data_IF_162990923616
#
_entry.id   IF_162990923616
#
_cell.length_a   1.000
_cell.length_b   1.000
_cell.length_c   1.000
_cell.angle_alpha   90.00
_cell.angle_beta   90.00
_cell.angle_gamma   90.00
#
_symmetry.space_group_name_H-M   'P 1'
#
loop_
_entity.id
_entity.type
_entity.pdbx_description
1 polymer ?
#
# COMPACT_ATOMS: atom_id res chain seq x y z
N UNK A 1 37.58 14.13 37.71
CA UNK A 1 36.82 14.40 36.91
C UNK A 1 36.12 13.16 35.94
N UNK A 2 34.84 13.10 36.44
CA UNK A 2 34.14 12.44 35.91
C UNK A 2 32.99 13.04 34.85
N UNK A 3 33.24 12.46 33.53
CA UNK A 3 32.39 12.96 32.66
C UNK A 3 31.22 12.34 32.78
N UNK A 4 29.96 13.38 32.79
CA UNK A 4 28.56 12.27 33.13
C UNK A 4 28.53 12.23 31.59
N UNK A 5 27.92 11.55 31.26
CA UNK A 5 26.76 10.91 30.21
C UNK A 5 25.36 11.23 29.98
N UNK A 6 25.12 12.25 28.71
CA UNK A 6 24.04 12.60 28.61
C UNK A 6 22.96 11.56 28.27
N UNK A 7 22.49 11.06 28.99
CA UNK A 7 21.19 10.46 28.43
C UNK A 7 20.36 11.11 27.95
N UNK A 8 20.16 10.79 26.05
CA UNK A 8 19.35 11.21 25.44
C UNK A 8 17.58 10.87 26.07
N UNK A 9 16.78 11.78 26.39
CA UNK A 9 15.99 10.83 26.38
C UNK A 9 14.93 10.71 25.37
N UNK A 10 14.67 9.36 24.53
CA UNK A 10 13.78 9.26 23.26
C UNK A 10 12.72 9.78 23.91
N UNK A 11 12.13 11.49 23.41
CA UNK A 11 10.98 11.50 23.27
C UNK A 11 10.15 10.81 22.65
N UNK A 12 9.02 9.74 23.13
CA UNK A 12 8.55 8.59 22.01
C UNK A 12 7.57 9.86 21.28
N UNK A 13 7.75 9.67 20.04
CA UNK A 13 7.03 9.91 18.44
C UNK A 13 5.90 9.05 19.17
N UNK A 14 4.68 10.38 19.65
CA UNK A 14 3.19 9.40 19.39
C UNK A 14 3.23 8.92 18.50
N UNK A 15 3.36 7.94 18.01
CA UNK A 15 2.60 6.94 17.00
C UNK A 15 1.13 7.10 16.35
N UNK A 16 0.94 7.98 15.60
CA UNK A 16 -0.15 8.26 14.98
C UNK A 16 -1.38 7.15 15.18
N UNK A 17 -2.52 7.31 15.55
CA UNK A 17 -3.47 6.11 16.38
C UNK A 17 -4.62 6.37 15.27
N UNK A 18 -4.49 7.11 14.17
CA UNK A 18 -5.54 6.85 13.16
C UNK A 18 -5.08 6.55 11.94
N UNK A 19 -5.61 6.21 10.84
CA UNK A 19 -5.06 6.01 9.31
C UNK A 19 -4.49 7.70 8.80
N UNK A 20 -3.35 7.43 7.88
CA UNK A 20 -3.05 8.53 7.50
C UNK A 20 -4.20 8.91 6.40
N UNK A 21 -4.75 8.26 6.11
CA UNK A 21 -6.01 8.45 4.42
C UNK A 21 -6.70 9.32 5.33
N UNK A 22 -7.19 9.58 4.66
CA UNK A 22 -8.24 11.02 4.66
C UNK A 22 -9.65 10.56 4.42
N UNK A 23 -10.83 11.32 4.73
CA UNK A 23 -12.10 10.92 4.66
C UNK A 23 -13.25 9.68 4.86
N UNK A 24 -13.58 9.04 3.64
CA UNK A 24 -14.38 7.59 4.19
C UNK A 24 -13.41 6.41 3.47
N UNK A 25 -12.98 5.57 4.38
CA UNK A 25 -11.99 4.42 4.35
C UNK A 25 -12.95 2.86 4.02
N UNK A 26 -12.30 2.58 3.24
CA UNK A 26 -12.78 0.72 3.41
C UNK A 26 -11.79 0.81 4.09
N UNK A 27 -11.69 -0.81 5.35
CA UNK A 27 -11.65 -1.41 6.35
C UNK A 27 -11.43 -2.40 5.59
N UNK A 28 -10.23 -3.30 5.38
CA UNK A 28 -9.87 -5.15 4.62
C UNK A 28 -9.12 -5.28 6.00
N UNK A 29 -9.58 -6.55 5.88
CA UNK A 29 -8.82 -7.51 6.28
C UNK A 29 -7.07 -7.48 5.71
N UNK A 30 -5.69 -7.84 6.35
CA UNK A 30 -5.02 -7.59 5.53
C UNK A 30 -4.33 -8.81 5.12
N UNK A 31 -5.38 -9.83 5.06
CA UNK A 31 -5.25 -11.41 4.49
C UNK A 31 -5.66 -11.27 2.81
N UNK A 32 -6.85 -9.88 3.16
CA UNK A 32 -7.46 -9.95 1.52
C UNK A 32 -7.74 -8.48 1.49
N UNK A 33 -7.32 -7.92 0.70
CA UNK A 33 -7.48 -6.09 0.40
C UNK A 33 -9.03 -6.06 -0.49
N UNK A 34 -9.72 -7.57 -1.25
CA UNK A 34 -10.62 -7.13 -1.38
C UNK A 34 -12.24 -7.73 -0.93
N UNK A 35 -11.95 -8.27 0.42
CA UNK A 35 -12.82 -7.77 1.25
C UNK A 35 -13.10 -6.77 2.43
N UNK A 36 -13.96 -6.01 2.52
CA UNK A 36 -14.34 -4.76 3.15
C UNK A 36 -15.43 -5.05 4.57
N UNK A 37 -14.73 -4.54 6.01
CA UNK A 37 -16.19 -4.14 7.01
C UNK A 37 -17.03 -3.61 6.07
N UNK A 38 -18.61 -4.25 6.83
CA UNK A 38 -19.79 -4.10 5.65
C UNK A 38 -20.90 -3.89 7.32
N UNK A 39 -21.20 -2.81 7.17
CA UNK A 39 -22.58 -2.80 8.29
C UNK A 39 -23.80 -1.86 7.76
N UNK A 40 -24.80 -3.02 7.79
CA UNK A 40 -26.29 -2.18 7.74
C UNK A 40 -26.91 -1.31 8.63
N UNK A 41 -27.54 0.13 8.06
CA UNK A 41 -28.07 1.05 8.94
C UNK A 41 -28.79 1.14 9.84
N UNK A 42 -28.67 0.24 10.78
CA UNK A 42 -29.13 0.48 12.17
C UNK A 42 -28.79 -0.10 13.61
N UNK A 43 -29.37 0.93 14.63
CA UNK A 43 -28.27 -0.30 15.91
C UNK A 43 -28.45 -1.57 15.97
N UNK A 44 -27.03 -2.05 16.30
CA UNK A 44 -26.99 -3.17 16.77
C UNK A 44 -26.92 -4.49 15.32
N UNK A 45 -27.03 -3.65 14.26
CA UNK A 45 -26.37 -3.90 12.94
C UNK A 45 -24.85 -5.07 12.90
N UNK A 46 -24.70 -6.13 12.35
CA UNK A 46 -23.50 -6.69 12.67
C UNK A 46 -22.41 -6.04 11.93
N UNK A 47 -21.08 -5.94 12.52
CA UNK A 47 -20.27 -5.50 11.76
C UNK A 47 -19.55 -6.37 11.05
N UNK A 48 -19.62 -7.26 10.16
CA UNK A 48 -19.63 -8.26 9.09
C UNK A 48 -18.24 -7.85 8.15
N UNK A 49 -17.58 -8.93 7.37
CA UNK A 49 -16.70 -8.86 6.23
C UNK A 49 -17.66 -9.07 4.39
N UNK A 50 -17.64 -8.13 3.42
CA UNK A 50 -18.40 -8.86 2.49
C UNK A 50 -17.31 -8.53 0.86
N UNK A 51 -17.79 -8.56 0.07
CA UNK A 51 -16.57 -8.07 -1.46
C UNK A 51 -16.71 -6.95 -1.05
N UNK A 52 -15.93 -5.72 -1.25
CA UNK A 52 -15.20 -4.71 -1.42
C UNK A 52 -16.61 -4.26 -2.45
N UNK A 53 -17.34 -3.42 -2.54
CA UNK A 53 -18.25 -2.61 -3.43
C UNK A 53 -18.25 -0.86 -3.15
N UNK A 54 -17.65 -0.59 -2.47
CA UNK A 54 -17.55 1.34 -2.36
C UNK A 54 -18.70 1.31 -2.11
N UNK A 55 -19.76 0.94 -1.32
CA UNK A 55 -21.30 1.18 -1.12
C UNK A 55 -21.48 1.79 -0.01
N UNK A 56 -22.29 2.82 0.86
CA UNK A 56 -22.15 3.53 1.75
C UNK A 56 -21.92 2.74 3.32
N UNK A 57 -22.43 1.13 3.05
CA UNK A 57 -22.05 0.21 4.28
C UNK A 57 -20.81 -0.03 4.31
N UNK A 58 -19.92 0.57 3.58
CA UNK A 58 -18.62 -0.17 4.00
C UNK A 58 -17.49 1.48 4.02
N UNK A 59 -18.06 2.40 3.92
CA UNK A 59 -17.40 3.69 3.86
C UNK A 59 -17.36 4.18 5.76
N UNK A 60 -16.03 3.81 6.11
CA UNK A 60 -15.89 4.54 7.98
C UNK A 60 -15.24 5.22 7.81
N UNK A 61 -15.17 6.29 8.71
CA UNK A 61 -14.95 7.32 8.85
C UNK A 61 -13.41 7.13 10.37
N UNK A 62 -12.32 7.52 11.01
CA UNK A 62 -12.00 7.81 11.75
C UNK A 62 -11.36 8.79 12.39
N UNK A 63 -12.31 9.00 13.61
CA UNK A 63 -12.28 10.43 14.30
C UNK A 63 -10.48 10.55 14.85
N UNK A 64 -10.28 11.19 14.28
CA UNK A 64 -8.56 11.22 14.98
C UNK A 64 -8.19 12.00 16.39
N UNK A 65 -9.06 12.42 17.24
CA UNK A 65 -9.33 13.27 18.69
C UNK A 65 -10.03 12.31 19.57
N UNK A 66 -11.03 11.75 19.06
CA UNK A 66 -11.87 10.61 19.70
C UNK A 66 -12.13 9.01 19.51
N UNK A 67 -11.77 8.59 19.16
CA UNK A 67 -10.88 7.49 19.10
C UNK A 67 -12.61 6.77 18.56
N UNK A 68 -13.31 7.06 17.87
CA UNK A 68 -14.51 7.25 17.01
C UNK A 68 -14.22 6.28 15.76
N UNK A 69 -14.73 5.19 15.59
CA UNK A 69 -14.47 4.57 13.89
C UNK A 69 -16.30 5.13 13.70
N UNK A 70 -16.21 6.23 12.85
CA UNK A 70 -18.00 6.11 12.78
C UNK A 70 -18.24 5.84 11.16
N UNK A 71 -19.68 5.19 10.52
CA UNK A 71 -20.08 4.54 9.67
C UNK A 71 -21.66 5.37 9.84
N UNK A 72 -22.55 5.61 8.38
CA UNK A 72 -23.59 6.26 8.10
C UNK A 72 -23.86 7.51 8.62
N UNK A 73 -22.84 8.46 9.04
CA UNK A 73 -22.50 9.91 9.93
C UNK A 73 -22.97 9.73 11.16
N UNK A 74 -23.61 8.74 11.66
CA UNK A 74 -23.67 8.66 13.11
C UNK A 74 -23.72 7.66 13.58
N UNK A 75 -23.60 6.33 13.35
CA UNK A 75 -22.89 4.92 13.99
C UNK A 75 -21.98 5.14 13.93
N UNK A 76 -21.40 4.02 15.18
CA UNK A 76 -19.81 3.81 15.44
C UNK A 76 -19.66 2.71 15.55
N UNK A 77 -18.90 1.85 15.46
CA UNK A 77 -18.26 0.47 15.72
C UNK A 77 -18.61 0.42 17.23
N UNK A 78 -19.12 -0.57 17.87
CA UNK A 78 -19.34 -1.05 18.77
C UNK A 78 -19.16 -1.89 19.17
N UNK A 79 -18.02 -2.56 20.38
CA UNK A 79 -18.12 -3.87 21.02
C UNK A 79 -19.58 -4.03 21.70
N UNK A 80 -20.41 -5.28 21.00
CA UNK A 80 -21.51 -5.54 21.87
C UNK A 80 -21.58 -5.79 23.38
N UNK A 81 -22.60 -4.76 23.81
CA UNK A 81 -23.26 -4.80 25.49
C UNK A 81 -21.73 -4.60 26.40
N UNK A 82 -20.87 -4.16 25.02
CA UNK A 82 -19.22 -3.61 26.13
C UNK A 82 -19.09 -5.15 27.30
N UNK A 83 -18.87 -6.19 26.19
CA UNK A 83 -18.44 -7.30 27.34
C UNK A 83 -16.64 -7.78 26.87
N UNK A 84 -16.19 -7.40 27.31
CA UNK A 84 -14.84 -7.68 27.46
C UNK A 84 -14.29 -8.84 27.81
N UNK A 85 -14.69 -9.69 27.01
CA UNK A 85 -14.52 -11.27 26.51
C UNK A 85 -14.12 -11.60 24.86
N UNK A 86 -13.16 -12.19 25.06
CA UNK A 86 -12.64 -12.93 23.74
C UNK A 86 -13.96 -13.40 23.26
N UNK A 87 -14.04 -13.13 21.71
CA UNK A 87 -15.24 -13.28 20.75
C UNK A 87 -16.71 -13.13 20.82
N UNK A 88 -16.44 -11.63 21.84
CA UNK A 88 -17.65 -10.51 21.50
C UNK A 88 -17.61 -9.75 20.27
N UNK A 89 -18.86 -10.14 19.40
CA UNK A 89 -19.26 -9.72 18.35
C UNK A 89 -18.92 -8.31 18.14
N UNK A 90 -18.57 -7.47 17.35
CA UNK A 90 -18.75 -5.70 16.77
C UNK A 90 -19.99 -5.59 16.17
N UNK A 91 -20.66 -4.59 16.41
CA UNK A 91 -21.82 -4.04 15.65
C UNK A 91 -21.74 -2.86 15.48
N UNK A 92 -22.81 -2.25 14.91
CA UNK A 92 -23.16 -0.56 14.76
C UNK A 92 -23.67 -0.35 16.32
N UNK A 93 -23.87 0.93 16.65
CA UNK A 93 -24.76 1.47 17.29
C UNK A 93 -24.42 3.08 17.12
N UNK A 94 -25.41 3.81 17.42
CA UNK A 94 -25.49 5.24 17.52
C UNK A 94 -24.48 5.79 18.57
N UNK A 95 -23.79 6.95 17.74
CA UNK A 95 -22.55 7.09 18.45
C UNK A 95 -22.56 7.64 19.60
N UNK A 96 -21.94 7.50 20.55
CA UNK A 96 -22.01 7.76 22.07
C UNK A 96 -20.43 8.43 22.20
N UNK A 97 -19.82 9.63 21.91
CA UNK A 97 -18.68 9.76 22.25
C UNK A 97 -18.12 9.89 23.92
N UNK A 98 -18.71 9.55 25.17
CA UNK A 98 -18.40 9.06 25.79
C UNK A 98 -18.20 7.29 26.46
N UNK A 99 -18.91 6.80 25.40
CA UNK A 99 -19.28 5.11 25.55
C UNK A 99 -17.73 4.79 25.59
N UNK A 100 -17.54 4.09 26.58
CA UNK A 100 -15.70 3.33 26.41
C UNK A 100 -15.95 1.64 25.39
N UNK A 101 -16.89 1.36 25.06
CA UNK A 101 -17.27 0.64 24.03
C UNK A 101 -17.17 0.63 22.27
N UNK A 102 -17.21 2.05 22.10
CA UNK A 102 -16.80 2.55 20.94
C UNK A 102 -15.69 3.24 20.87
N UNK A 103 -15.03 2.76 21.81
CA UNK A 103 -13.57 3.87 21.39
C UNK A 103 -12.33 2.65 20.76
N UNK A 104 -11.56 3.11 19.78
CA UNK A 104 -10.60 2.27 18.97
C UNK A 104 -9.76 2.86 18.47
N UNK A 105 -8.79 2.65 19.00
CA UNK A 105 -7.27 3.23 18.72
C UNK A 105 -6.78 2.63 17.24
N UNK A 106 -6.42 3.57 16.24
CA UNK A 106 -6.20 2.31 14.79
C UNK A 106 -4.56 2.59 14.64
N UNK A 107 -3.56 1.26 14.89
CA UNK A 107 -1.98 1.51 15.04
C UNK A 107 -1.70 1.53 13.27
N UNK A 108 -1.22 2.61 12.82
CA UNK A 108 -0.83 2.74 11.65
C UNK A 108 0.09 1.80 11.00
N UNK A 109 1.32 1.75 11.86
CA UNK A 109 2.31 0.93 12.13
C UNK A 109 1.97 -0.76 12.26
N UNK A 110 0.96 -1.26 12.77
CA UNK A 110 1.01 -2.45 12.93
C UNK A 110 -0.51 -2.66 12.62
N UNK A 111 -1.09 -1.73 11.87
CA UNK A 111 -2.86 -1.83 11.14
C UNK A 111 -3.85 -2.67 11.87
N UNK A 112 -3.80 -2.27 12.96
CA UNK A 112 -4.55 -2.78 14.19
C UNK A 112 -5.23 -2.11 14.78
N UNK A 113 -6.70 -2.22 14.86
CA UNK A 113 -7.75 -1.88 15.48
C UNK A 113 -8.01 -2.01 16.53
N UNK A 114 -7.52 -1.46 17.78
CA UNK A 114 -7.69 -1.74 19.48
C UNK A 114 -8.63 -1.04 19.96
N UNK A 115 -9.28 -2.08 20.96
CA UNK A 115 -10.83 -1.33 21.96
C UNK A 115 -9.67 -0.56 23.38
N UNK A 116 -9.71 0.74 22.97
CA UNK A 116 -9.04 1.48 24.23
C UNK A 116 -8.93 1.21 25.64
N UNK A 117 -7.94 1.15 26.23
CA UNK A 117 -7.36 -0.20 27.49
C UNK A 117 -8.02 -1.08 27.59
N UNK A 118 -8.29 -2.37 26.62
CA UNK A 118 -9.07 -2.96 27.30
C UNK A 118 -8.13 -4.38 27.15
N UNK A 119 -7.00 -4.22 25.88
CA UNK A 119 -5.66 -5.42 25.33
C UNK A 119 -6.55 -6.32 24.19
N UNK A 120 -7.78 -5.60 23.75
CA UNK A 120 -8.25 -6.30 22.61
C UNK A 120 -7.99 -5.59 21.68
N UNK A 121 -8.39 -6.29 20.25
CA UNK A 121 -8.18 -6.42 18.92
C UNK A 121 -9.44 -6.92 18.26
N UNK A 122 -10.01 -5.49 17.25
CA UNK A 122 -10.61 -6.29 16.22
C UNK A 122 -9.96 -7.22 15.60
N UNK A 123 -10.64 -8.33 15.08
CA UNK A 123 -10.46 -9.58 15.13
C UNK A 123 -11.23 -10.46 14.07
N UNK A 124 -10.83 -10.71 13.23
CA UNK A 124 -11.86 -11.62 12.05
C UNK A 124 -11.77 -13.09 12.39
N UNK A 125 -13.32 -13.45 12.78
CA UNK A 125 -12.86 -14.80 13.28
C UNK A 125 -11.95 -15.88 12.86
N UNK A 126 -11.43 -16.95 13.15
CA UNK A 126 -10.59 -17.55 12.39
C UNK A 126 -9.93 -17.84 11.13
N UNK A 127 -9.45 -16.19 10.62
CA UNK A 127 -9.45 -15.82 9.17
C UNK A 127 -10.24 -16.14 8.25
N UNK A 128 -11.82 -16.65 8.70
CA UNK A 128 -12.56 -16.61 7.88
C UNK A 128 -13.01 -15.85 6.56
N UNK A 129 -12.88 -15.91 4.99
CA UNK A 129 -13.11 -14.67 4.69
C UNK A 129 -14.28 -14.72 3.79
N UNK A 130 -14.91 -15.38 4.46
CA UNK A 130 -16.75 -15.75 3.79
C UNK A 130 -17.57 -15.08 4.42
N UNK A 131 -18.15 -14.13 3.46
CA UNK A 131 -19.27 -13.07 3.51
C UNK A 131 -20.16 -13.44 4.44
N UNK A 132 -20.01 -12.02 4.97
CA UNK A 132 -21.13 -12.00 6.54
C UNK A 132 -20.39 -12.55 8.06
N UNK A 133 -18.85 -13.03 7.54
CA UNK A 133 -18.10 -13.48 8.50
C UNK A 133 -18.49 -11.96 9.49
N UNK A 134 -18.75 -12.13 11.24
CA UNK A 134 -19.22 -11.03 12.15
C UNK A 134 -18.07 -10.82 12.81
N UNK A 135 -16.84 -9.93 12.38
CA UNK A 135 -15.69 -9.37 13.29
C UNK A 135 -16.07 -9.17 14.89
N UNK A 136 -15.19 -9.44 15.24
CA UNK A 136 -15.18 -9.84 16.97
C UNK A 136 -14.23 -9.36 17.88
N UNK A 137 -13.90 -9.17 18.78
CA UNK A 137 -13.03 -8.67 19.60
C UNK A 137 -11.86 -9.60 20.13
N UNK A 138 -10.76 -10.14 20.72
CA UNK A 138 -9.93 -10.81 20.54
C UNK A 138 -8.83 -10.07 21.52
N UNK A 139 -7.76 -11.09 22.37
CA UNK A 139 -6.43 -10.77 23.22
C UNK A 139 -5.52 -9.92 21.65
N UNK A 140 -5.34 -9.05 21.73
CA UNK A 140 -4.39 -8.41 20.71
C UNK A 140 -2.60 -9.62 20.82
N UNK A 141 -2.66 -9.78 19.74
CA UNK A 141 -1.11 -10.27 19.10
C UNK A 141 -0.92 -9.78 17.99
N UNK A 142 0.64 -9.33 18.15
CA UNK A 142 1.88 -8.50 16.70
C UNK A 142 1.56 -9.83 15.83
N UNK A 143 1.63 -11.01 15.98
CA UNK A 143 1.67 -11.98 15.02
C UNK A 143 0.69 -12.83 14.60
N UNK A 144 -0.64 -12.41 14.90
CA UNK A 144 -1.77 -12.76 14.76
C UNK A 144 -2.61 -11.90 13.02
N UNK A 145 -2.69 -12.27 12.10
CA UNK A 145 -2.91 -11.90 10.82
C UNK A 145 -4.57 -11.70 10.84
N UNK A 146 -5.22 -12.20 11.60
CA UNK A 146 -6.97 -12.18 11.92
C UNK A 146 -6.55 -10.18 12.15
N UNK A 147 -5.65 -9.89 13.15
CA UNK A 147 -6.34 -8.34 13.61
C UNK A 147 -5.40 -7.48 12.80
N UNK A 148 -4.93 -7.48 11.20
CA UNK A 148 -4.37 -6.89 10.99
C UNK A 148 -5.89 -6.27 9.96
N UNK A 149 -5.77 -4.75 9.86
CA UNK A 149 -6.57 -4.19 9.11
C UNK A 149 -6.17 -2.88 8.22
N UNK A 150 -6.36 -3.19 7.03
CA UNK A 150 -5.57 -2.15 6.18
C UNK A 150 -7.01 -1.21 6.09
N UNK A 151 -6.51 0.06 5.67
CA UNK A 151 -7.12 0.95 5.63
C UNK A 151 -7.29 1.69 3.59
N UNK A 152 -8.15 1.61 2.95
CA UNK A 152 -8.01 2.47 1.48
C UNK A 152 -9.01 2.78 1.09
N UNK A 153 -9.36 2.68 -0.49
CA UNK A 153 -10.55 3.11 -1.37
C UNK A 153 -10.33 2.12 -2.43
N UNK A 154 -11.14 2.25 -3.24
CA UNK A 154 -11.33 1.37 -4.54
C UNK A 154 -11.15 2.53 -5.58
N UNK A 155 -10.62 1.72 -6.76
CA UNK A 155 -9.72 2.13 -7.82
C UNK A 155 -10.42 3.09 -8.36
N UNK A 156 -12.11 2.89 -8.53
CA UNK A 156 -13.27 3.39 -9.08
C UNK A 156 -13.31 5.06 -8.42
N UNK A 157 -13.39 4.74 -7.31
CA UNK A 157 -13.86 5.54 -7.04
C UNK A 157 -12.72 6.50 -5.33
N UNK A 158 -11.24 7.01 -6.19
CA UNK A 158 -10.66 7.34 -5.13
C UNK A 158 -11.05 9.03 -4.37
N UNK A 159 -10.73 9.54 -3.32
CA UNK A 159 -10.47 10.77 -3.39
C UNK A 159 -9.81 11.83 -4.12
N UNK A 160 -9.90 13.01 -4.19
CA UNK A 160 -9.23 13.71 -5.17
C UNK A 160 -7.44 13.90 -4.14
N UNK A 161 -7.47 13.79 -3.82
CA UNK A 161 -6.16 13.76 -2.30
C UNK A 161 -6.82 12.41 -1.16
N UNK A 162 -5.76 11.44 -0.50
CA UNK A 162 -5.69 10.69 0.25
C UNK A 162 -4.95 11.31 1.52
N UNK A 163 -4.20 11.82 1.10
CA UNK A 163 -3.44 12.83 2.71
C UNK A 163 -3.32 13.90 3.06
N UNK A 164 -2.74 14.14 4.18
CA UNK A 164 -2.76 15.58 4.00
C UNK A 164 -1.40 16.13 3.43
N UNK A 165 -1.15 17.39 3.19
CA UNK A 165 0.13 17.42 2.41
C UNK A 165 0.49 16.61 0.44
N UNK A 166 -0.46 16.28 0.32
CA UNK A 166 -0.35 15.41 -1.08
C UNK A 166 -0.31 16.69 -2.19
N UNK A 167 0.72 17.05 -2.82
CA UNK A 167 1.18 17.68 -3.69
C UNK A 167 -0.06 17.35 -5.10
N UNK A 168 -0.31 16.17 -5.55
CA UNK A 168 -1.18 15.80 -6.76
C UNK A 168 -2.15 15.12 -6.87
N UNK A 169 -2.66 14.59 -7.29
CA UNK A 169 -3.78 13.98 -7.32
C UNK A 169 -4.26 12.60 -7.61
N UNK A 170 -5.29 11.98 -6.80
CA UNK A 170 -5.38 10.34 -6.68
C UNK A 170 -6.95 9.90 -8.06
N UNK A 171 -7.65 11.09 -8.17
CA UNK A 171 -8.65 11.83 -9.36
C UNK A 171 -8.12 11.89 -10.69
N UNK A 172 -7.33 10.81 -11.50
CA UNK A 172 -6.25 10.50 -12.40
C UNK A 172 -6.77 10.77 -13.98
N UNK A 173 -8.26 10.85 -13.70
CA UNK A 173 -8.93 10.60 -15.02
C UNK A 173 -8.05 9.66 -16.14
N UNK A 174 -8.64 9.07 -17.24
CA UNK A 174 -8.48 8.07 -18.46
C UNK A 174 -6.84 8.61 -18.85
N UNK A 175 -6.96 9.75 -19.29
CA UNK A 175 -5.86 10.08 -20.68
C UNK A 175 -4.54 10.59 -20.54
N UNK A 176 -3.57 10.22 -20.76
CA UNK A 176 -2.40 10.54 -20.49
C UNK A 176 -1.99 11.98 -20.93
N UNK A 177 -1.23 12.82 -19.98
CA UNK A 177 -0.83 13.54 -19.97
C UNK A 177 0.45 14.17 -19.70
N UNK A 178 1.77 14.64 -20.33
CA UNK A 178 2.89 15.22 -19.26
C UNK A 178 2.72 15.85 -18.61
N UNK A 179 1.98 16.59 -18.49
CA UNK A 179 1.78 17.64 -17.37
C UNK A 179 0.51 17.35 -16.31
N UNK A 180 0.21 15.80 -16.03
CA UNK A 180 -0.66 14.98 -15.23
C UNK A 180 0.22 15.20 -14.22
N UNK A 181 -0.53 15.69 -13.07
CA UNK A 181 0.05 15.78 -11.40
C UNK A 181 -0.66 14.16 -10.58
N UNK A 182 -1.03 13.05 -11.49
CA UNK A 182 -1.54 12.01 -11.04
C UNK A 182 -0.20 11.16 -10.39
N UNK A 183 -0.89 10.78 -9.10
CA UNK A 183 0.17 10.00 -7.97
C UNK A 183 -0.34 8.75 -8.06
N UNK A 184 -1.20 8.19 -8.47
CA UNK A 184 -1.93 6.88 -8.17
C UNK A 184 -1.06 6.03 -9.55
N UNK A 185 -0.04 4.78 -8.75
CA UNK A 185 0.52 3.91 -9.41
C UNK A 185 0.05 2.76 -9.94
N UNK A 186 0.40 2.05 -10.76
CA UNK A 186 -0.12 0.48 -11.24
C UNK A 186 0.65 -0.29 -11.39
N UNK A 187 0.78 -1.65 -10.61
CA UNK A 187 1.78 -2.76 -11.48
C UNK A 187 1.16 -3.90 -11.23
N UNK A 188 1.21 -4.06 -12.76
CA UNK A 188 0.21 -5.15 -13.22
C UNK A 188 1.28 -6.39 -14.22
N UNK A 189 2.08 -5.57 -14.85
CA UNK A 189 3.58 -6.32 -15.98
C UNK A 189 4.38 -5.48 -16.35
N UNK A 190 5.13 -6.39 -16.92
CA UNK A 190 6.77 -5.62 -17.28
C UNK A 190 6.37 -5.20 -18.43
N UNK A 191 4.74 -4.73 -19.19
CA UNK A 191 4.46 -3.94 -20.28
C UNK A 191 3.27 -3.26 -19.65
N UNK A 192 3.14 -3.07 -18.28
CA UNK A 192 1.89 -2.28 -17.78
C UNK A 192 1.97 -2.15 -15.81
N UNK A 193 3.05 -0.99 -15.83
CA UNK A 193 3.42 -0.96 -14.93
C UNK A 193 3.90 1.25 -15.07
N UNK A 194 3.62 1.58 -13.71
CA UNK A 194 4.31 2.94 -13.74
C UNK A 194 5.50 2.75 -12.44
N UNK A 195 6.26 4.05 -12.83
CA UNK A 195 6.97 4.67 -11.17
C UNK A 195 6.88 5.81 -11.11
N UNK A 196 7.09 6.39 -10.16
CA UNK A 196 7.06 7.74 -9.63
C UNK A 196 8.62 8.42 -9.72
N UNK A 197 8.21 10.03 -10.80
CA UNK A 197 9.94 10.75 -10.94
C UNK A 197 9.17 12.31 -10.25
N UNK A 198 10.14 13.23 -10.18
CA UNK A 198 9.99 14.30 -9.83
C UNK A 198 9.43 15.39 -11.43
N UNK A 199 8.35 15.92 -10.78
CA UNK A 199 7.56 16.48 -11.82
C UNK A 199 7.66 17.53 -12.73
N UNK A 200 9.15 18.01 -11.99
CA UNK A 200 9.77 19.74 -12.19
C UNK A 200 11.34 19.41 -11.93
N UNK A 201 11.70 17.74 -12.41
CA UNK A 201 13.11 17.44 -12.12
C UNK A 201 13.54 17.70 -10.97
N UNK A 202 14.95 17.10 -10.36
CA UNK A 202 15.16 17.03 -8.79
C UNK A 202 15.93 15.48 -8.49
N UNK A 203 16.82 15.93 -7.28
CA UNK A 203 16.99 14.58 -6.81
C UNK A 203 15.84 14.10 -6.51
N UNK A 204 15.27 12.60 -6.31
CA UNK A 204 14.34 11.90 -6.14
C UNK A 204 14.38 12.11 -4.09
N UNK A 205 15.15 11.69 -3.75
CA UNK A 205 15.21 12.24 -2.35
C UNK A 205 15.01 13.31 -1.72
N UNK A 206 15.30 13.90 -2.35
CA UNK A 206 14.58 15.73 -2.44
C UNK A 206 12.81 15.87 -2.44
N UNK A 207 12.72 15.11 -3.84
CA UNK A 207 11.34 15.50 -3.94
C UNK A 207 10.30 14.22 -3.87
N UNK A 208 10.73 13.42 -2.82
CA UNK A 208 9.88 12.27 -2.61
C UNK A 208 8.32 12.30 -2.38
N UNK A 209 8.25 13.46 -1.62
CA UNK A 209 6.96 13.49 -1.34
C UNK A 209 6.00 14.29 -2.43
N UNK A 210 6.76 14.75 -3.39
CA UNK A 210 5.82 15.36 -4.41
C UNK A 210 5.77 14.79 -5.97
N UNK A 211 6.16 13.61 -5.95
CA UNK A 211 6.79 12.76 -7.12
C UNK A 211 5.42 12.37 -7.53
N UNK A 212 5.57 12.09 -8.90
CA UNK A 212 3.78 12.01 -9.94
C UNK A 212 4.43 10.69 -11.27
N UNK A 213 3.04 10.23 -11.04
CA UNK A 213 3.28 8.61 -11.71
C UNK A 213 3.70 8.78 -13.37
N UNK A 214 4.51 8.29 -13.94
CA UNK A 214 5.22 7.89 -15.09
C UNK A 214 4.44 6.37 -15.51
N UNK A 215 3.34 5.96 -16.40
CA UNK A 215 3.37 4.59 -16.88
C UNK A 215 3.81 4.36 -17.84
N UNK A 216 3.64 3.06 -18.26
CA UNK A 216 3.74 2.71 -19.16
C UNK A 216 2.79 2.29 -20.28
N UNK A 217 1.61 2.49 -19.81
CA UNK A 217 0.21 2.87 -20.67
C UNK A 217 -0.50 3.98 -20.40
N UNK A 218 -0.99 4.55 -21.29
CA UNK A 218 -1.73 5.51 -21.25
C UNK A 218 -3.51 4.69 -20.85
N UNK A 219 -4.51 5.89 -20.48
CA UNK A 219 -5.91 4.76 -19.84
C UNK A 219 -5.35 4.92 -18.15
N UNK A 220 -4.45 5.50 -17.47
CA UNK A 220 -4.10 5.53 -16.24
C UNK A 220 -4.44 7.04 -15.87
N UNK A 221 -4.08 8.04 -16.53
CA UNK A 221 -4.17 9.50 -16.44
C UNK A 221 -3.02 10.20 -16.15
N UNK A 222 -2.20 9.39 -16.05
CA UNK A 222 -0.73 9.25 -15.51
C UNK A 222 0.21 10.18 -16.36
N UNK A 223 1.56 10.95 -16.47
CA UNK A 223 2.27 10.60 -17.62
C UNK A 223 3.00 9.63 -18.11
N UNK A 224 3.37 9.29 -19.49
CA UNK A 224 4.04 8.28 -19.86
C UNK A 224 5.42 8.42 -20.05
N UNK A 225 6.34 6.98 -20.03
CA UNK A 225 7.56 7.14 -20.23
C UNK A 225 7.84 7.46 -21.65
N UNK A 226 9.20 8.76 -21.58
CA UNK A 226 9.18 8.91 -22.90
C UNK A 226 10.18 8.00 -23.63
N UNK A 227 10.10 7.68 -25.41
CA UNK A 227 10.59 6.89 -25.85
C UNK A 227 12.22 6.74 -25.28
N UNK A 228 12.62 5.43 -25.17
CA UNK A 228 14.20 4.95 -25.00
C UNK A 228 14.41 5.15 -23.41
N UNK A 229 13.39 5.63 -22.41
CA UNK A 229 13.55 5.89 -21.18
C UNK A 229 13.93 4.92 -20.42
N UNK A 230 12.97 3.36 -20.89
CA UNK A 230 13.50 2.02 -20.17
C UNK A 230 14.08 1.30 -21.33
N UNK A 231 15.31 0.82 -20.22
CA UNK A 231 16.41 0.19 -21.40
C UNK A 231 16.49 -1.62 -21.04
N UNK A 232 16.10 -2.26 -19.71
CA UNK A 232 15.68 -3.08 -19.33
C UNK A 232 14.36 -3.40 -18.23
N UNK A 233 13.51 -4.25 -18.31
CA UNK A 233 12.68 -4.45 -17.14
C UNK A 233 12.17 -5.75 -17.24
N UNK A 234 12.37 -6.37 -15.58
CA UNK A 234 12.17 -7.75 -15.41
C UNK A 234 11.35 -7.48 -14.93
N UNK A 235 9.53 -8.16 -14.82
CA UNK A 235 8.85 -8.53 -13.91
C UNK A 235 8.78 -9.90 -13.37
N UNK A 236 8.16 -9.91 -12.02
CA UNK A 236 7.78 -11.13 -11.57
C UNK A 236 6.51 -11.50 -10.80
N UNK A 237 5.89 -12.00 -10.81
CA UNK A 237 4.62 -12.28 -9.67
C UNK A 237 4.80 -13.54 -9.30
N UNK A 238 4.63 -13.31 -7.76
CA UNK A 238 4.88 -14.07 -6.60
C UNK A 238 3.06 -14.59 -6.56
N UNK A 239 3.70 -15.44 -5.26
CA UNK A 239 2.14 -15.77 -4.43
C UNK A 239 1.80 -14.36 -3.22
N UNK A 240 3.06 -13.99 -2.84
CA UNK A 240 2.80 -12.77 -1.82
C UNK A 240 2.90 -11.15 -2.75
N UNK A 241 3.43 -11.17 -3.75
CA UNK A 241 3.81 -9.69 -4.31
C UNK A 241 3.97 -9.56 -6.24
N UNK A 242 3.63 -8.45 -6.15
CA UNK A 242 4.52 -8.65 -7.69
C UNK A 242 5.52 -7.65 -7.19
N UNK A 243 6.80 -7.57 -8.34
CA UNK A 243 7.67 -6.79 -8.26
C UNK A 243 8.12 -6.43 -10.09
N UNK A 244 8.96 -5.22 -9.83
CA UNK A 244 9.01 -4.56 -11.60
C UNK A 244 10.67 -3.81 -11.36
N UNK A 245 11.64 -4.38 -11.63
CA UNK A 245 12.89 -4.16 -11.69
C UNK A 245 13.50 -3.64 -12.67
N UNK A 246 14.74 -2.67 -12.93
CA UNK A 246 15.36 -2.71 -14.34
C UNK A 246 16.23 -1.72 -14.13
N UNK A 247 16.28 -1.22 -15.76
CA UNK A 247 17.72 -0.30 -15.75
C UNK A 247 17.25 0.69 -17.00
N UNK A 248 17.56 1.92 -17.09
CA UNK A 248 16.78 3.36 -17.93
C UNK A 248 17.76 4.35 -17.76
N UNK A 249 16.71 5.41 -18.87
CA UNK A 249 18.00 6.97 -18.59
C UNK A 249 16.43 7.56 -17.91
N UNK A 250 16.32 7.93 -16.62
CA UNK A 250 15.63 8.58 -15.74
C UNK A 250 15.60 9.70 -15.94
N UNK A 251 17.24 10.53 -16.03
CA UNK A 251 17.01 11.99 -16.57
C UNK A 251 15.79 12.33 -17.29
N UNK A 252 15.39 11.55 -18.39
CA UNK A 252 13.82 11.39 -19.34
C UNK A 252 12.71 11.76 -18.76
N UNK A 253 12.81 11.66 -17.24
CA UNK A 253 11.51 11.66 -16.53
C UNK A 253 11.81 12.86 -15.43
N UNK A 254 12.49 13.42 -15.25
CA UNK A 254 12.98 14.64 -14.56
C UNK A 254 14.39 14.42 -13.43
N UNK A 255 14.65 12.93 -13.26
CA UNK A 255 15.68 12.30 -12.09
C UNK A 255 16.92 13.84 -12.61
N UNK A 256 17.62 14.09 -11.47
CA UNK A 256 18.74 14.21 -11.72
C UNK A 256 19.60 13.32 -12.21
N UNK A 257 20.65 14.03 -13.41
CA UNK A 257 21.96 13.38 -13.93
C UNK A 257 23.09 12.61 -12.54
N UNK A 258 23.08 11.40 -12.48
CA UNK A 258 24.16 11.01 -11.25
C UNK A 258 23.58 10.99 -10.21
N UNK A 259 22.36 11.19 -9.31
CA UNK A 259 21.19 10.80 -8.73
C UNK A 259 21.66 9.08 -8.70
N UNK A 260 21.89 8.73 -7.24
CA UNK A 260 22.16 7.41 -6.29
C UNK A 260 20.99 6.82 -6.08
N UNK A 261 20.07 7.95 -5.86
CA UNK A 261 18.70 7.50 -5.59
C UNK A 261 18.12 7.52 -4.34
N UNK A 262 16.86 7.32 -4.15
CA UNK A 262 16.02 7.23 -3.03
C UNK A 262 14.78 6.16 -2.95
N UNK A 263 14.57 5.81 -1.79
CA UNK A 263 12.86 5.10 -1.69
C UNK A 263 11.77 5.97 -1.54
N UNK A 264 10.81 5.41 -2.07
CA UNK A 264 9.68 5.75 -1.88
C UNK A 264 8.33 5.01 -1.37
N UNK A 265 8.23 4.98 -0.38
CA UNK A 265 7.26 3.77 0.68
C UNK A 265 5.63 4.16 0.80
N UNK A 266 4.73 3.85 1.57
CA UNK A 266 3.30 4.03 1.61
C UNK A 266 3.01 4.89 2.98
N UNK A 267 4.46 4.97 3.74
CA UNK A 267 4.45 5.76 4.88
C UNK A 267 5.84 6.45 5.48
N UNK A 268 6.49 6.57 4.67
CA UNK A 268 7.63 7.48 5.17
C UNK A 268 7.74 8.18 6.06
N UNK A 269 8.88 8.59 6.49
CA UNK A 269 9.73 9.09 8.31
C UNK A 269 8.44 9.58 9.21
N UNK A 270 7.41 10.33 8.83
CA UNK A 270 6.19 10.85 9.38
C UNK A 270 5.38 10.42 9.45
N UNK A 271 5.07 8.77 8.98
CA UNK A 271 3.56 8.47 9.00
C UNK A 271 3.01 8.79 7.73
N UNK A 272 3.25 9.50 7.09
CA UNK A 272 2.95 10.03 5.53
C UNK A 272 3.59 9.50 4.60
N UNK A 273 2.85 8.57 3.60
CA UNK A 273 3.57 8.12 2.66
C UNK A 273 4.90 9.19 1.38
N UNK A 274 5.75 8.85 0.80
CA UNK A 274 6.80 9.38 -0.36
C UNK A 274 6.74 8.72 -1.66
N UNK A 275 5.66 9.18 -2.03
CA UNK A 275 4.79 10.07 -2.36
C UNK A 275 3.64 10.28 -1.19
N UNK A 276 3.65 11.22 -0.97
CA UNK A 276 2.44 11.91 0.17
C UNK A 276 1.17 11.51 -0.49
N UNK A 277 0.04 10.51 0.12
CA UNK A 277 -0.87 9.90 -1.00
C UNK A 277 -0.87 9.58 -1.99
N UNK A 278 0.48 8.65 -2.39
CA UNK A 278 0.77 7.78 -3.45
C UNK A 278 -0.16 6.26 -2.97
N UNK A 279 -1.01 6.12 -3.89
CA UNK A 279 -1.64 5.08 -4.21
C UNK A 279 -0.95 3.63 -5.17
N UNK A 280 -1.42 2.63 -4.82
CA UNK A 280 -0.79 1.31 -5.39
C UNK A 280 -2.13 0.48 -6.03
N UNK A 281 -2.18 0.21 -6.72
CA UNK A 281 -3.17 -0.79 -7.29
C UNK A 281 -2.59 -1.74 -8.48
N UNK A 282 -3.29 -2.72 -8.51
CA UNK A 282 -3.13 -3.82 -9.53
C UNK A 282 -4.33 -4.42 -9.79
N UNK A 283 -4.09 -5.66 -10.65
CA UNK A 283 -5.03 -6.74 -11.20
C UNK A 283 -4.28 -7.95 -10.91
N UNK A 284 -3.18 -8.52 -10.27
CA UNK A 284 -2.60 -9.67 -10.04
C UNK A 284 -3.30 -10.54 -8.76
N UNK A 285 -3.77 -9.79 -8.25
CA UNK A 285 -4.29 -10.12 -6.95
C UNK A 285 -5.99 -10.21 -7.10
N UNK A 286 -6.31 -9.21 -7.34
CA UNK A 286 -7.45 -9.03 -7.62
C UNK A 286 -7.59 -7.88 -8.52
N UNK A 287 -8.81 -7.69 -9.16
CA UNK A 287 -9.22 -6.52 -10.29
C UNK A 287 -9.19 -5.03 -9.47
N UNK A 288 -8.00 -4.22 -9.93
CA UNK A 288 -8.18 -2.92 -9.14
C UNK A 288 -7.84 -3.13 -7.71
N UNK A 289 -7.29 -3.91 -7.28
CA UNK A 289 -6.91 -4.07 -5.79
C UNK A 289 -6.05 -2.94 -5.53
N UNK A 290 -6.21 -2.46 -4.33
CA UNK A 290 -4.75 -1.78 -4.25
C UNK A 290 -4.05 -2.43 -3.27
N UNK A 291 -3.15 -2.04 -3.30
CA UNK A 291 -1.65 -2.90 -2.61
C UNK A 291 -1.03 -1.91 -1.59
N UNK A 292 -1.78 -2.21 -0.13
CA UNK A 292 -1.65 -1.63 0.93
C UNK A 292 0.11 -1.28 0.97
N UNK A 293 0.60 -2.28 1.21
CA UNK A 293 2.52 -1.99 1.49
C UNK A 293 3.15 -2.81 -0.05
N UNK A 294 3.87 -1.81 -0.22
CA UNK A 294 4.98 -1.48 -1.64
C UNK A 294 6.60 -1.01 -1.02
N UNK A 295 7.39 -0.75 -1.74
CA UNK A 295 8.01 -0.26 -1.97
C UNK A 295 9.13 0.07 -2.73
N UNK A 296 9.63 1.00 -3.61
CA UNK A 296 10.26 1.51 -4.53
C UNK A 296 11.42 2.51 -4.23
N UNK A 297 12.68 2.00 -5.19
CA UNK A 297 13.73 2.67 -5.49
C UNK A 297 13.86 3.29 -6.92
N UNK A 298 13.94 4.91 -6.90
CA UNK A 298 14.36 4.75 -8.39
C UNK A 298 15.76 5.29 -8.32
N UNK A 299 16.71 5.81 -9.35
CA UNK A 299 18.11 6.31 -9.05
C UNK A 299 17.68 7.20 -10.64
N UNK A 300 18.96 7.68 -11.03
CA UNK A 300 19.18 8.42 -12.44
C UNK A 300 19.36 6.96 -13.77
N UNK A 301 19.49 5.86 -12.97
CA UNK A 301 19.71 4.59 -13.97
C UNK A 301 19.21 3.22 -13.62
N UNK A 302 18.77 2.97 -12.57
CA UNK A 302 18.22 2.12 -12.18
C UNK A 302 16.62 2.40 -11.57
N UNK A 303 16.02 1.02 -11.52
CA UNK A 303 14.50 1.48 -10.55
C UNK A 303 14.12 -0.25 -10.41
N UNK A 304 13.23 0.04 -8.70
CA UNK A 304 12.77 -1.59 -8.49
C UNK A 304 11.43 -1.07 -8.01
N UNK A 305 10.23 -1.75 -7.99
CA UNK A 305 9.57 -1.43 -7.53
C UNK A 305 8.98 -2.33 -6.93
N UNK A 306 8.08 -2.84 -6.01
CA UNK A 306 7.43 -3.90 -5.34
C UNK A 306 6.05 -3.92 -4.32
N UNK A 307 5.16 -4.43 -4.68
CA UNK A 307 3.70 -4.61 -4.34
C UNK A 307 3.38 -5.75 -3.52
N UNK A 308 2.92 -5.84 -2.45
CA UNK A 308 3.05 -7.05 -1.53
C UNK A 308 1.30 -7.04 -0.71
N UNK A 309 0.86 -8.08 -0.75
CA UNK A 309 -0.34 -8.36 -0.67
C UNK A 309 -0.22 -9.66 0.34
N UNK A 310 -1.48 -9.85 1.35
CA UNK A 310 -1.60 -10.51 2.61
C UNK A 310 -0.96 -10.86 3.61
N UNK A 311 -1.08 -11.59 4.45
CA UNK A 311 -0.38 -11.01 5.93
C UNK A 311 0.97 -10.81 6.10
N UNK A 312 1.64 -11.22 5.18
CA UNK A 312 3.03 -10.88 5.22
C UNK A 312 3.64 -9.98 4.62
N UNK A 313 2.64 -8.85 4.09
CA UNK A 313 2.66 -7.39 3.20
C UNK A 313 4.14 -7.04 3.51
N UNK A 314 3.67 -6.26 4.79
CA UNK A 314 4.48 -5.53 5.57
C UNK A 314 6.14 -6.27 5.68
N UNK A 315 6.30 -7.82 5.83
CA UNK A 315 7.82 -8.11 5.92
C UNK A 315 8.25 -8.07 4.71
N UNK A 316 7.43 -8.73 3.53
CA UNK A 316 7.85 -8.90 2.10
C UNK A 316 7.98 -7.24 1.25
N UNK A 317 7.37 -6.28 1.46
CA UNK A 317 7.90 -4.78 1.61
C UNK A 317 8.18 -4.31 3.10
N UNK A 318 9.25 -4.09 3.27
CA UNK A 318 10.26 -3.51 4.21
C UNK A 318 11.16 -2.08 3.48
N UNK A 319 10.45 -1.17 4.73
CA UNK A 319 10.90 0.18 4.25
C UNK A 319 11.72 1.16 5.17
N UNK A 320 12.58 0.24 5.85
CA UNK A 320 13.67 0.64 6.73
C UNK A 320 15.14 -0.22 6.04
N UNK A 321 15.18 -0.36 5.00
CA UNK A 321 16.26 -0.13 4.20
C UNK A 321 16.77 0.52 3.29
N UNK A 322 16.29 1.91 3.19
CA UNK A 322 16.87 3.18 2.54
C UNK A 322 17.85 3.27 1.75
N UNK A 323 18.62 3.13 2.16
CA UNK A 323 20.24 3.35 1.62
C UNK A 323 20.67 1.77 1.03
N UNK A 324 20.28 0.67 0.99
CA UNK A 324 20.67 -0.16 0.37
C UNK A 324 20.73 -0.25 -0.91
N UNK A 325 19.63 0.01 -1.61
CA UNK A 325 18.84 0.37 -3.12
C UNK A 325 18.70 -0.96 -3.32
N UNK A 326 18.34 -1.10 -5.00
CA UNK A 326 17.53 -1.77 -5.47
C UNK A 326 18.49 -3.40 -5.76
N UNK A 327 19.36 -3.50 -5.84
CA UNK A 327 20.00 -4.71 -6.08
C UNK A 327 20.01 -5.55 -4.72
N UNK A 328 19.87 -4.78 -3.92
CA UNK A 328 19.81 -5.65 -2.01
C UNK A 328 18.59 -6.01 -2.08
N UNK A 329 17.94 -4.69 -1.83
CA UNK A 329 16.35 -5.00 -1.38
C UNK A 329 15.92 -5.73 -2.14
N UNK A 330 16.05 -5.75 -3.40
CA UNK A 330 15.00 -6.78 -4.56
C UNK A 330 15.83 -7.22 -5.44
N UNK A 331 16.39 -8.19 -5.11
CA UNK A 331 17.74 -9.17 -5.78
C UNK A 331 16.84 -9.66 -7.34
N UNK A 332 17.09 -9.89 -8.22
CA UNK A 332 16.52 -9.49 -9.90
C UNK A 332 17.04 -9.77 -10.77
N UNK A 333 16.53 -9.88 -12.04
CA UNK A 333 17.49 -9.53 -13.36
C UNK A 333 17.31 -7.73 -13.45
N UNK A 334 18.97 -7.30 -14.04
CA UNK A 334 18.24 -5.61 -14.28
C UNK A 334 18.91 -5.30 -15.64
N UNK A 335 19.54 -6.35 -16.43
CA UNK A 335 20.21 -6.53 -17.78
C UNK A 335 19.55 -5.68 -18.59
N UNK A 336 20.35 -4.89 -19.16
CA UNK A 336 19.51 -4.27 -20.24
C UNK A 336 18.87 -4.35 -21.59
N UNK A 337 18.81 -4.49 -22.39
CA UNK A 337 18.32 -5.11 -23.43
C UNK A 337 17.01 -6.60 -23.32
N UNK A 338 17.11 -6.59 -21.93
CA UNK A 338 15.88 -7.62 -21.47
C UNK A 338 14.80 -7.05 -20.41
N UNK A 339 13.43 -7.53 -21.28
CA UNK A 339 12.37 -7.28 -21.31
C UNK A 339 11.33 -8.69 -20.87
N UNK A 340 11.21 -9.20 -20.00
CA UNK A 340 10.27 -10.17 -19.15
C UNK A 340 9.24 -10.27 -18.39
N UNK A 341 8.37 -11.28 -18.27
CA UNK A 341 7.40 -11.23 -17.35
C UNK A 341 7.37 -12.41 -16.92
N UNK A 342 7.67 -12.62 -15.55
CA UNK A 342 7.90 -14.64 -15.25
C UNK A 342 7.18 -14.83 -13.84
N UNK A 343 6.43 -16.03 -13.78
CA UNK A 343 6.53 -16.28 -12.06
C UNK A 343 7.52 -16.21 -11.29
N UNK A 344 7.97 -16.34 -10.19
CA UNK A 344 8.96 -16.46 -9.41
C UNK A 344 7.97 -16.80 -7.81
N UNK A 345 9.56 -17.68 -7.28
CA UNK A 345 9.15 -18.13 -5.82
C UNK A 345 9.20 -16.72 -5.38
N UNK A 346 8.85 -16.93 -4.00
CA UNK A 346 8.88 -15.79 -3.00
C UNK A 346 10.21 -15.72 -2.51
N UNK A 347 10.90 -13.98 -2.52
CA UNK A 347 12.13 -14.01 -2.23
C UNK A 347 12.37 -14.20 -0.43
N UNK A 348 13.56 -14.22 0.41
CA UNK A 348 13.91 -14.18 1.67
C UNK A 348 13.31 -12.78 2.03
N UNK A 349 12.61 -12.16 2.99
CA UNK A 349 12.35 -10.60 3.75
C UNK A 349 13.48 -10.17 3.74
N UNK A 350 13.75 -8.99 3.53
CA UNK A 350 15.10 -8.10 3.51
C UNK A 350 14.89 -7.68 4.94
N UNK A 351 16.41 -8.30 4.71
CA UNK A 351 17.48 -8.02 6.18
C UNK A 351 17.13 -9.18 7.16
N UNK A 352 16.37 -10.26 6.97
CA UNK A 352 16.07 -11.35 7.37
C UNK A 352 17.29 -12.86 7.16
N UNK A 353 18.23 -12.94 7.78
CA UNK A 353 19.17 -13.79 7.62
C UNK A 353 18.98 -15.46 8.37
N UNK A 354 18.05 -16.20 8.08
CA UNK A 354 17.75 -17.46 9.23
C UNK A 354 16.85 -17.02 10.29
N UNK A 355 17.54 -17.29 11.72
CA UNK A 355 16.81 -16.21 12.68
C UNK A 355 17.14 -15.27 12.63
N UNK A 356 18.44 -14.26 12.59
CA UNK A 356 18.90 -13.07 12.83
C UNK A 356 17.63 -12.12 11.92
N UNK A 357 17.63 -11.01 12.26
CA UNK A 357 17.60 -9.83 11.68
C UNK A 357 18.82 -8.79 11.37
N UNK A 358 19.27 -8.21 10.72
CA UNK A 358 20.27 -7.39 10.30
C UNK A 358 19.30 -5.60 10.45
N UNK A 359 20.07 -5.17 10.87
CA UNK A 359 19.54 -3.64 10.45
C UNK A 359 20.53 -2.55 9.33
N UNK A 360 19.61 -1.71 8.78
CA UNK A 360 20.98 -0.75 8.23
C UNK A 360 21.93 -0.26 9.14
N UNK A 361 22.46 0.39 8.78
CA UNK A 361 24.10 0.77 9.47
C UNK A 361 24.97 -0.46 10.42
N UNK A 362 24.34 -1.12 10.64
CA UNK A 362 25.07 -2.60 11.35
C UNK A 362 26.32 -3.10 10.65
N UNK A 363 27.72 -3.15 11.10
CA UNK A 363 28.25 -3.97 10.43
C UNK A 363 28.62 -5.00 10.88
N UNK A 364 29.44 -6.08 10.22
CA UNK A 364 29.52 -5.97 8.34
C UNK A 364 27.70 -5.85 7.89
N UNK A 365 27.91 -4.98 7.01
CA UNK A 365 26.73 -5.02 6.13
C UNK A 365 26.65 -6.20 5.53
N UNK A 366 25.89 -7.36 5.16
CA UNK A 366 25.41 -8.67 4.62
C UNK A 366 25.49 -8.72 3.01
N UNK A 367 25.63 -9.69 2.55
CA UNK A 367 25.39 -9.72 0.94
C UNK A 367 23.99 -9.72 0.71
N UNK A 368 23.27 -9.06 -0.13
CA UNK A 368 22.30 -9.05 -0.97
C UNK A 368 21.36 -10.61 -1.08
N UNK A 369 20.35 -10.98 -0.55
CA UNK A 369 19.69 -12.31 -0.71
C UNK A 369 19.56 -12.78 -2.57
N UNK A 370 20.00 -14.30 -2.73
CA UNK A 370 19.75 -14.86 -3.99
C UNK A 370 18.77 -14.49 -4.27
N UNK A 371 18.82 -14.36 -5.72
CA UNK A 371 17.98 -13.73 -6.37
C UNK A 371 16.76 -15.17 -6.69
N UNK A 372 15.22 -15.19 -6.02
CA UNK A 372 14.36 -15.88 -6.53
C UNK A 372 14.53 -16.91 -7.64
N UNK A 373 14.08 -18.46 -7.80
CA UNK A 373 13.90 -18.54 -8.99
C UNK A 373 12.54 -18.48 -9.62
N UNK A 374 12.59 -18.03 -10.70
CA UNK A 374 11.65 -17.48 -11.87
C UNK A 374 11.43 -18.73 -13.12
N UNK A 375 10.25 -18.63 -13.07
CA UNK A 375 9.50 -19.56 -14.20
C UNK A 375 8.74 -19.07 -15.46
N UNK A 376 8.21 -19.82 -16.28
CA UNK A 376 7.08 -19.03 -17.51
C UNK A 376 7.54 -17.82 -17.77
N UNK A 377 8.84 -17.54 -18.11
CA UNK A 377 8.92 -16.41 -18.60
C UNK A 377 8.61 -16.18 -20.13
N UNK A 378 7.84 -14.96 -19.89
CA UNK A 378 7.78 -14.37 -21.28
C UNK A 378 8.77 -13.37 -21.66
N UNK A 379 9.17 -12.87 -22.87
CA UNK A 379 10.57 -12.00 -23.63
C UNK A 379 9.42 -11.29 -24.31
N UNK A 380 9.52 -9.69 -24.00
CA UNK A 380 9.58 -9.12 -24.98
C UNK A 380 10.06 -8.37 -25.95
N UNK A 381 10.14 -7.89 -27.40
CA UNK A 381 11.38 -7.29 -28.00
C UNK A 381 11.98 -6.10 -27.09
N UNK A 382 10.86 -4.99 -26.83
CA UNK A 382 10.60 -3.47 -25.97
C UNK A 382 9.94 -3.56 -25.25
N UNK A 383 10.02 -2.44 -24.48
CA UNK A 383 8.70 -1.48 -23.70
C UNK A 383 8.60 -0.44 -23.94
N UNK A 384 7.52 0.08 -24.49
CA UNK A 384 7.23 1.33 -24.88
C UNK A 384 5.83 1.52 -24.50
N UNK A 385 5.77 2.89 -24.48
CA UNK A 385 4.55 3.44 -24.22
C UNK A 385 3.05 3.53 -24.76
N UNK A 386 2.30 2.71 -24.53
CA UNK A 386 1.06 2.20 -25.38
C UNK A 386 -0.32 2.22 -24.70
N UNK A 387 -1.61 1.94 -25.54
CA UNK A 387 -2.88 2.16 -24.46
C UNK A 387 -2.98 0.97 -23.38
N UNK A 388 -3.90 1.24 -22.49
CA UNK A 388 -4.00 0.47 -21.80
C UNK A 388 -5.37 -0.60 -22.47
N UNK A 389 -4.85 -1.72 -22.51
CA UNK A 389 -6.11 -2.41 -23.54
C UNK A 389 -7.45 -2.70 -22.99
N UNK A 390 -8.30 -1.86 -23.37
CA UNK A 390 -9.57 -1.99 -22.71
C UNK A 390 -10.22 -3.43 -23.00
N UNK A 391 -10.58 -4.02 -21.64
CA UNK A 391 -11.27 -4.64 -22.20
C UNK A 391 -12.95 -4.74 -23.02
N UNK A 392 -13.18 -5.49 -24.19
CA UNK A 392 -13.93 -5.10 -25.18
C UNK A 392 -15.48 -5.55 -25.08
N UNK A 393 -15.66 -6.02 -23.30
CA UNK A 393 -16.75 -6.37 -22.80
C UNK A 393 -18.13 -5.33 -23.24
N UNK A 394 -17.59 -4.00 -23.04
CA UNK A 394 -19.69 -3.43 -23.36
C UNK A 394 -19.69 -2.52 -24.97
N UNK A 395 -20.44 -3.83 -25.83
CA UNK A 395 -20.78 -3.57 -26.84
C UNK A 395 -22.06 -2.88 -25.86
N UNK A 396 -21.88 -1.63 -26.52
CA UNK A 396 -23.92 -1.15 -26.18
C UNK A 396 -24.68 -1.83 -26.96
N UNK A 397 -25.52 -2.27 -25.79
CA UNK A 397 -27.05 -1.80 -26.68
C UNK A 397 -27.47 -0.57 -27.04
N UNK A 398 -27.49 -0.31 -28.34
CA UNK A 398 -27.93 0.69 -28.26
C UNK A 398 -29.53 0.44 -28.63
N UNK A 399 -30.59 1.29 -28.77
CA UNK A 399 -31.88 0.71 -28.71
C UNK A 399 -32.00 1.44 -30.15
N UNK A 400 -32.72 -0.09 -31.03
CA UNK A 400 -33.37 0.03 -31.92
C UNK A 400 -34.48 -0.12 -31.88
N UNK A 401 -36.26 0.86 -31.61
CA UNK A 401 -37.38 0.96 -32.24
C UNK A 401 -38.07 1.56 -30.44
#
# INVERSE_FOLDING_TARGET
MSVAAVVLALTGLAAAQYPAYTGQLLVSPGSNAGKCLDADNYDGAPVKIADCNGGATQKWTFGSKSHVVKIHGNKCLDVKDGKNADGTKLQIWTCNESSPNQKFWYSFWDYTLSWEGKGKCVDLPSGNLSNGNVAQVWGCSKENPNQIWTTGYLVNDPPKTSEIGQYGTNQCGAESSQQSNCQTAWINDVDDFCLWSPPNGGEIGNTEREVVAYCTKSGRGTRTFPDGTLKGVHFVKTKDYVQVTGTGDFTKIGVKPKDDGGELDPHGADGNGNPIGGLVYGNTFGKGLQYHEWTSFMSATEFCFRACTGPNAAKNCQHIYDVMGCRWNMPANYDAGKFESCDAENSLPMGIYGTSTWYQGVKPTPAAHPIPNSSNCRTLPTVTSGPVKRDHKRRAFSHDN
#
